data_IF_501051526537
#
_entry.id   IF_501051526537
#
_cell.length_a   1.000
_cell.length_b   1.000
_cell.length_c   1.000
_cell.angle_alpha   90.00
_cell.angle_beta   90.00
_cell.angle_gamma   90.00
#
_symmetry.space_group_name_H-M   'P 1'
#
loop_
_entity.id
_entity.type
_entity.pdbx_description
1 polymer ?
#
# COMPACT_ATOMS: atom_id res chain seq x y z
N UNK A 1 -5.53 14.77 9.01
CA UNK A 1 -4.46 15.08 8.38
C UNK A 1 -4.19 16.37 7.49
N UNK A 2 -5.09 15.65 6.25
CA UNK A 2 -5.48 16.35 4.51
C UNK A 2 -6.49 17.30 4.77
N UNK A 3 -6.89 17.32 5.59
CA UNK A 3 -7.45 18.93 6.33
C UNK A 3 -6.71 19.92 6.54
N UNK A 4 -5.77 19.38 6.96
CA UNK A 4 -4.59 20.33 7.43
C UNK A 4 -3.60 20.91 6.53
N UNK A 5 -3.33 19.81 5.68
CA UNK A 5 -2.26 19.81 4.40
C UNK A 5 -2.61 20.15 3.11
N UNK A 6 -4.30 19.73 3.30
CA UNK A 6 -4.42 19.88 1.79
C UNK A 6 -4.79 19.08 0.62
N UNK A 7 -5.15 18.58 -0.32
CA UNK A 7 -4.69 17.53 -1.45
C UNK A 7 -3.26 17.95 -2.08
N UNK A 8 -2.86 19.06 -2.27
CA UNK A 8 -2.10 19.78 -3.04
C UNK A 8 -0.81 19.51 -1.94
N UNK A 9 -1.10 19.93 -0.58
CA UNK A 9 0.43 19.86 -0.06
C UNK A 9 0.89 18.12 0.43
N UNK A 10 0.38 17.12 0.36
CA UNK A 10 0.52 16.58 -0.06
C UNK A 10 1.50 15.53 -0.77
N UNK A 11 0.97 15.93 -2.37
CA UNK A 11 1.62 16.05 -3.54
C UNK A 11 2.70 16.44 -3.80
N UNK A 12 2.75 17.30 -3.34
CA UNK A 12 3.89 18.50 -3.18
C UNK A 12 5.19 18.42 -2.16
N UNK A 13 4.60 17.28 -0.93
CA UNK A 13 5.59 16.45 0.20
C UNK A 13 6.37 15.45 -0.56
N UNK A 14 5.48 14.52 -1.40
CA UNK A 14 5.91 13.21 -1.79
C UNK A 14 6.42 13.86 -3.22
N UNK A 15 6.78 14.62 -3.84
CA UNK A 15 7.91 15.08 -4.89
C UNK A 15 8.72 15.75 -4.14
N UNK A 16 8.63 16.34 -3.17
CA UNK A 16 9.79 16.76 -2.50
C UNK A 16 10.52 15.46 -2.32
N UNK A 17 10.00 14.52 -1.17
CA UNK A 17 10.79 13.34 -1.18
C UNK A 17 11.54 12.40 -2.22
N UNK A 18 10.95 12.88 -3.38
CA UNK A 18 11.31 12.45 -4.86
C UNK A 18 10.31 10.98 -5.49
N UNK A 19 8.98 11.56 -5.27
CA UNK A 19 8.04 10.53 -5.73
C UNK A 19 7.72 11.14 -7.14
N UNK A 20 8.71 11.25 -8.12
CA UNK A 20 8.01 11.62 -9.15
C UNK A 20 6.82 11.11 -10.26
N UNK A 21 7.08 10.04 -9.99
CA UNK A 21 6.11 9.04 -11.14
C UNK A 21 4.91 8.40 -10.14
N UNK A 22 4.85 9.08 -8.86
CA UNK A 22 3.71 8.41 -8.34
C UNK A 22 2.67 8.84 -8.81
N UNK A 23 2.03 8.98 -8.98
CA UNK A 23 0.27 8.62 -9.24
C UNK A 23 -0.78 9.63 -7.74
N UNK A 24 -1.15 11.34 -8.30
CA UNK A 24 -2.00 11.78 -7.10
C UNK A 24 -2.31 10.42 -6.03
N UNK A 25 -1.95 11.03 -4.73
CA UNK A 25 -2.26 9.83 -3.86
C UNK A 25 -4.32 10.96 -3.14
N UNK A 26 -5.11 10.03 -3.44
CA UNK A 26 -5.98 9.97 -3.11
C UNK A 26 -6.45 9.26 -1.73
N UNK A 27 -7.14 9.82 -1.16
CA UNK A 27 -7.50 9.11 0.23
C UNK A 27 -7.63 7.52 -0.50
N UNK A 28 -7.36 6.63 0.26
CA UNK A 28 -7.55 5.13 0.31
C UNK A 28 -9.25 5.77 0.48
N UNK A 29 -9.73 5.91 1.81
CA UNK A 29 -11.13 6.37 2.43
C UNK A 29 -11.68 6.25 0.93
N UNK A 30 -11.74 7.39 -0.04
CA UNK A 30 -12.44 7.30 -1.07
C UNK A 30 -13.16 6.23 -2.16
N UNK A 31 -11.30 5.57 -2.52
CA UNK A 31 -11.37 4.11 -2.78
C UNK A 31 -12.19 2.99 -2.21
N UNK A 32 -12.18 3.36 -0.86
CA UNK A 32 -13.24 2.27 -0.16
C UNK A 32 -14.36 1.80 -0.32
N UNK A 33 -14.99 3.82 -0.05
CA UNK A 33 -16.07 4.31 -0.32
C UNK A 33 -16.65 4.33 -1.78
N UNK A 34 -16.00 4.09 -2.81
CA UNK A 34 -16.60 3.65 -3.71
C UNK A 34 -16.68 2.23 -3.94
N UNK A 35 -15.81 1.11 -3.46
CA UNK A 35 -16.49 0.11 -3.63
C UNK A 35 -16.72 -0.61 -3.04
N UNK A 36 -17.30 -0.43 -1.47
CA UNK A 36 -18.37 -0.62 -0.50
C UNK A 36 -19.51 0.48 -0.31
N UNK A 37 -19.80 1.17 -1.28
CA UNK A 37 -21.03 2.12 -1.07
C UNK A 37 -22.36 1.37 -0.66
N UNK A 38 -22.87 1.86 0.67
CA UNK A 38 -24.29 1.35 0.96
C UNK A 38 -25.27 1.81 0.41
N UNK A 39 -25.04 3.26 -0.41
CA UNK A 39 -26.14 3.12 -1.44
C UNK A 39 -26.37 2.56 -2.43
N UNK A 40 -25.52 1.22 -2.70
CA UNK A 40 -25.03 0.59 -3.83
C UNK A 40 -26.54 -0.79 -3.23
N UNK A 41 -27.30 -1.10 -3.93
CA UNK A 41 -27.94 -2.22 -3.98
C UNK A 41 -27.34 -3.55 -4.07
N UNK A 42 -26.19 -3.49 -4.99
CA UNK A 42 -25.16 -4.37 -5.16
C UNK A 42 -23.77 -3.71 -6.28
N UNK A 43 -22.46 -4.54 -5.98
CA UNK A 43 -21.57 -4.34 -6.67
C UNK A 43 -21.53 -3.86 -8.06
N UNK A 44 -21.13 -2.96 -8.90
CA UNK A 44 -22.04 -2.63 -10.54
C UNK A 44 -20.46 -2.32 -10.91
N UNK A 45 -19.50 -3.24 -11.58
CA UNK A 45 -18.69 -3.08 -12.46
C UNK A 45 -18.55 -2.08 -13.73
N UNK A 46 -19.56 -1.88 -14.54
CA UNK A 46 -19.95 -1.14 -15.34
C UNK A 46 -19.85 0.47 -14.50
N UNK A 47 -20.53 0.69 -13.47
CA UNK A 47 -20.11 2.09 -12.81
C UNK A 47 -19.41 2.19 -11.80
N UNK A 48 -18.62 1.21 -11.61
CA UNK A 48 -16.70 1.33 -11.16
C UNK A 48 -16.32 1.46 -12.19
N UNK A 49 -16.32 1.51 -13.59
CA UNK A 49 -15.48 1.09 -14.27
C UNK A 49 -15.96 2.84 -15.00
N UNK A 50 -17.18 3.63 -15.05
CA UNK A 50 -17.38 4.73 -15.25
C UNK A 50 -16.52 6.03 -14.35
N UNK A 51 -16.94 5.64 -12.98
CA UNK A 51 -15.74 6.10 -12.24
C UNK A 51 -14.46 6.30 -11.72
N UNK A 52 -14.12 5.27 -12.22
CA UNK A 52 -12.51 5.01 -12.46
C UNK A 52 -11.93 5.79 -13.88
N UNK A 53 -13.06 6.61 -14.69
CA UNK A 53 -12.82 7.02 -16.10
C UNK A 53 -12.83 8.28 -16.02
N UNK A 54 -13.40 8.43 -15.28
CA UNK A 54 -14.03 10.16 -14.67
C UNK A 54 -12.65 10.60 -13.67
N UNK A 55 -12.34 9.97 -12.81
CA UNK A 55 -11.20 9.65 -11.75
C UNK A 55 -9.46 9.89 -12.68
N UNK A 56 -9.79 9.04 -14.03
CA UNK A 56 -8.65 9.25 -14.71
C UNK A 56 -8.35 10.48 -15.50
N UNK A 57 -9.51 10.79 -15.97
CA UNK A 57 -9.70 12.05 -16.60
C UNK A 57 -9.33 13.66 -15.79
N UNK A 58 -9.63 13.42 -14.53
CA UNK A 58 -9.46 14.28 -13.19
C UNK A 58 -9.99 14.89 -12.92
N UNK A 59 -11.54 14.67 -12.73
CA UNK A 59 -12.96 14.31 -12.41
C UNK A 59 -12.90 13.69 -10.77
N UNK A 60 -12.77 14.26 -9.34
CA UNK A 60 -12.90 13.41 -8.58
C UNK A 60 -13.87 13.75 -7.56
N UNK A 61 -14.76 14.86 -8.24
CA UNK A 61 -16.39 14.81 -7.43
C UNK A 61 -17.11 13.92 -6.76
N UNK A 62 -17.04 13.19 -7.47
CA UNK A 62 -17.75 12.04 -7.02
C UNK A 62 -17.46 11.21 -5.87
N UNK A 63 -15.82 10.83 -6.00
CA UNK A 63 -14.97 10.57 -4.84
C UNK A 63 -15.08 11.46 -3.92
N UNK A 64 -14.77 12.48 -4.03
CA UNK A 64 -14.59 13.76 -2.98
C UNK A 64 -16.13 13.70 -2.35
N UNK A 65 -17.29 13.83 -2.73
CA UNK A 65 -18.40 14.18 -2.08
C UNK A 65 -18.61 12.82 -1.19
N UNK A 66 -18.57 11.60 -1.52
CA UNK A 66 -18.59 10.37 -0.51
C UNK A 66 -17.39 10.15 0.82
N UNK A 67 -16.25 10.96 0.62
CA UNK A 67 -15.12 11.07 1.66
C UNK A 67 -16.39 12.46 2.71
N UNK A 68 -16.72 13.52 1.56
CA UNK A 68 -17.21 14.66 2.43
C UNK A 68 -18.37 14.09 3.10
N UNK A 69 -19.13 13.39 2.81
CA UNK A 69 -20.32 12.52 3.37
C UNK A 69 -20.03 11.71 4.74
N UNK A 70 -18.58 10.89 4.63
CA UNK A 70 -18.00 9.92 5.46
C UNK A 70 -17.64 11.08 6.48
N UNK A 71 -17.20 12.09 6.06
CA UNK A 71 -16.60 12.64 7.60
C UNK A 71 -17.46 13.38 8.17
N UNK A 72 -18.46 14.44 7.56
CA UNK A 72 -19.69 15.37 8.12
C UNK A 72 -21.03 14.88 8.69
N UNK A 73 -20.88 14.18 8.01
CA UNK A 73 -22.67 13.30 7.84
C UNK A 73 -22.33 11.83 8.92
N UNK A 74 -22.76 12.05 10.02
CA UNK A 74 -22.82 10.62 11.28
C UNK A 74 -23.50 10.00 10.99
N UNK A 75 -24.73 9.99 10.54
CA UNK A 75 -26.06 8.90 10.24
C UNK A 75 -25.47 8.25 8.83
N UNK A 76 -24.68 9.09 7.76
CA UNK A 76 -24.57 8.35 6.64
C UNK A 76 -22.76 7.56 6.84
N UNK A 77 -22.06 8.22 7.52
CA UNK A 77 -21.08 7.19 8.17
C UNK A 77 -21.37 5.82 8.90
N UNK A 78 -22.08 5.92 9.75
CA UNK A 78 -22.86 5.01 10.46
C UNK A 78 -23.68 3.79 9.36
N UNK A 79 -24.34 4.33 8.57
CA UNK A 79 -24.78 3.00 7.62
C UNK A 79 -23.79 2.35 6.70
N UNK A 80 -22.99 3.02 6.60
CA UNK A 80 -21.70 3.06 5.81
C UNK A 80 -20.94 2.20 6.37
N UNK A 81 -20.51 2.29 7.56
CA UNK A 81 -19.46 1.78 8.82
C UNK A 81 -20.06 -0.22 9.03
N UNK A 82 -22.04 0.02 8.75
CA UNK A 82 -22.49 -1.19 9.95
C UNK A 82 -22.68 -1.97 7.86
N UNK A 83 -22.60 -1.31 6.83
CA UNK A 83 -22.71 -1.79 5.67
C UNK A 83 -21.27 -2.37 5.22
N UNK A 84 -20.22 -1.98 5.52
CA UNK A 84 -19.23 -2.61 5.50
C UNK A 84 -18.66 -3.74 6.46
N UNK A 85 -19.78 -3.67 7.48
CA UNK A 85 -19.08 -4.92 8.27
C UNK A 85 -19.86 -6.19 7.98
N UNK A 86 -21.28 -6.13 7.35
CA UNK A 86 -22.16 -7.30 7.18
C UNK A 86 -21.95 -7.25 5.75
N UNK A 87 -20.72 -6.86 5.10
CA UNK A 87 -20.53 -6.84 3.21
C UNK A 87 -20.74 -8.44 2.71
N UNK A 88 -19.72 -9.28 3.65
CA UNK A 88 -19.74 -10.95 3.54
C UNK A 88 -20.80 -11.12 3.68
N UNK A 89 -21.66 -10.76 4.12
CA UNK A 89 -22.89 -11.64 4.39
C UNK A 89 -24.32 -11.01 3.28
N UNK A 90 -23.93 -9.88 3.12
CA UNK A 90 -24.95 -8.97 2.30
C UNK A 90 -24.89 -8.87 1.01
N UNK A 91 -23.62 -9.33 0.50
CA UNK A 91 -23.07 -9.09 -0.70
C UNK A 91 -22.78 -10.42 -1.57
N UNK A 92 -23.49 -11.04 -2.22
CA UNK A 92 -23.40 -12.71 -2.66
C UNK A 92 -22.92 -12.43 -4.36
N UNK A 93 -21.82 -12.04 -4.38
CA UNK A 93 -21.06 -11.77 -6.18
C UNK A 93 -20.52 -13.58 -6.29
N UNK A 94 -20.47 -14.28 -7.24
CA UNK A 94 -19.88 -15.42 -7.62
C UNK A 94 -18.62 -14.73 -7.57
N UNK A 95 -17.69 -15.61 -6.94
CA UNK A 95 -16.07 -15.26 -6.63
C UNK A 95 -15.25 -14.59 -8.27
N UNK A 96 -15.89 -15.15 -9.17
CA UNK A 96 -15.18 -14.60 -10.61
C UNK A 96 -15.49 -13.09 -10.33
N UNK A 97 -16.93 -12.85 -10.50
CA UNK A 97 -17.35 -11.70 -10.42
C UNK A 97 -16.54 -10.66 -9.55
N UNK A 98 -16.73 -11.03 -8.06
CA UNK A 98 -16.27 -10.61 -7.20
C UNK A 98 -14.69 -10.15 -7.10
N UNK A 99 -13.88 -10.95 -8.02
CA UNK A 99 -12.49 -10.64 -8.53
C UNK A 99 -12.95 -10.05 -9.62
N UNK A 100 -13.44 -10.10 -10.64
CA UNK A 100 -12.87 -8.84 -11.13
C UNK A 100 -13.67 -7.47 -10.99
N UNK A 101 -14.37 -7.53 -10.18
CA UNK A 101 -14.57 -5.74 -9.65
C UNK A 101 -13.78 -5.30 -8.94
N UNK A 102 -13.40 -6.24 -8.16
CA UNK A 102 -11.44 -5.72 -6.83
C UNK A 102 -10.50 -5.79 -8.51
N UNK A 103 -10.38 -6.46 -9.17
CA UNK A 103 -9.33 -6.05 -10.50
C UNK A 103 -9.28 -4.69 -10.78
N UNK A 104 -10.88 -4.32 -11.40
CA UNK A 104 -11.06 -3.11 -11.43
C UNK A 104 -11.24 -1.97 -10.95
N UNK A 105 -11.23 -2.14 -9.30
CA UNK A 105 -11.21 -1.10 -8.39
C UNK A 105 -9.74 -0.91 -8.15
N UNK A 106 -8.94 -1.68 -8.21
CA UNK A 106 -7.67 -1.30 -7.92
C UNK A 106 -6.60 -0.07 -8.75
N UNK A 107 -7.38 0.03 -9.85
CA UNK A 107 -6.97 1.18 -10.93
C UNK A 107 -7.72 2.32 -10.01
N UNK A 108 -8.70 2.78 -8.94
CA UNK A 108 -8.65 3.69 -8.00
C UNK A 108 -7.15 3.94 -6.86
N UNK A 109 -6.40 2.72 -6.58
CA UNK A 109 -5.35 3.11 -5.56
C UNK A 109 -3.97 4.07 -6.24
N UNK A 110 -3.43 4.61 -5.59
CA UNK A 110 -2.26 5.35 -6.17
C UNK A 110 -1.14 4.32 -6.94
N UNK A 111 -0.11 4.91 -7.41
CA UNK A 111 0.98 3.39 -8.09
C UNK A 111 1.92 4.71 -8.34
N UNK A 112 2.91 3.90 -8.32
CA UNK A 112 4.49 4.74 -7.87
C UNK A 112 5.59 2.95 -8.09
N UNK A 113 6.74 3.22 -8.06
CA UNK A 113 7.57 2.60 -8.77
C UNK A 113 8.55 1.96 -7.50
N UNK A 114 8.90 0.86 -7.20
CA UNK A 114 9.54 0.60 -6.91
C UNK A 114 11.10 1.21 -6.70
N UNK A 115 11.65 1.63 -7.17
CA UNK A 115 12.92 2.44 -7.53
C UNK A 115 12.71 3.41 -6.97
N UNK A 116 11.27 4.11 -6.81
CA UNK A 116 11.18 5.16 -5.88
C UNK A 116 10.81 5.22 -4.33
N UNK A 117 10.11 3.64 -4.13
CA UNK A 117 10.57 3.86 -2.97
C UNK A 117 11.19 3.10 -2.16
N UNK A 118 12.11 2.37 -2.83
CA UNK A 118 13.70 2.05 -2.19
C UNK A 118 14.21 2.89 -2.18
N UNK A 119 14.20 4.40 -3.11
CA UNK A 119 14.97 5.49 -2.59
C UNK A 119 14.83 5.64 -1.06
N UNK A 120 13.03 6.35 -1.32
CA UNK A 120 12.64 7.01 0.16
C UNK A 120 13.10 5.81 1.43
N UNK A 121 12.56 4.61 1.07
CA UNK A 121 13.50 3.85 2.31
C UNK A 121 14.56 3.77 2.44
N UNK A 122 15.31 3.80 1.79
CA UNK A 122 16.68 4.51 2.15
C UNK A 122 17.22 5.98 2.18
N UNK A 123 16.92 6.71 2.51
CA UNK A 123 16.23 8.20 3.04
C UNK A 123 15.85 8.16 4.27
N UNK A 124 14.89 7.13 4.51
CA UNK A 124 14.29 6.81 5.94
C UNK A 124 14.99 6.28 6.90
N UNK A 125 15.93 4.94 6.10
CA UNK A 125 16.62 4.44 6.81
C UNK A 125 18.11 5.43 7.43
N UNK A 126 18.37 5.91 6.84
CA UNK A 126 19.74 6.92 7.36
C UNK A 126 19.58 8.21 7.85
N UNK A 127 18.30 8.30 8.16
CA UNK A 127 17.68 9.72 9.33
C UNK A 127 17.50 10.76 7.95
N UNK A 128 17.41 10.70 7.14
CA UNK A 128 17.75 12.04 5.58
C UNK A 128 16.56 11.89 4.77
N UNK A 129 15.21 11.82 5.27
CA UNK A 129 13.70 12.20 4.35
C UNK A 129 13.69 13.34 5.39
N UNK A 130 13.30 14.24 4.70
CA UNK A 130 12.83 15.91 5.09
C UNK A 130 13.68 16.25 5.86
N UNK A 131 13.89 15.82 7.31
CA UNK A 131 14.57 16.41 8.50
C UNK A 131 14.96 14.67 8.95
N UNK A 132 15.67 14.77 9.98
CA UNK A 132 16.40 13.99 11.55
C UNK A 132 15.29 13.46 12.08
N UNK A 133 14.49 14.55 12.67
CA UNK A 133 13.21 14.46 13.38
C UNK A 133 12.31 13.47 12.54
N UNK A 134 11.43 13.73 11.50
CA UNK A 134 10.94 13.48 10.78
C UNK A 134 10.77 11.68 10.62
N UNK A 135 12.33 11.50 10.23
CA UNK A 135 12.98 10.21 9.87
C UNK A 135 12.73 9.34 11.08
N UNK A 136 13.11 9.92 12.27
CA UNK A 136 12.62 8.82 13.20
C UNK A 136 11.78 8.57 13.63
N UNK A 137 10.81 9.70 13.40
CA UNK A 137 8.91 9.39 13.96
C UNK A 137 8.39 8.31 12.95
N UNK A 138 9.08 8.37 11.61
CA UNK A 138 8.28 7.46 10.88
C UNK A 138 9.21 6.15 11.03
N UNK A 139 10.60 5.78 11.31
CA UNK A 139 11.60 4.85 11.50
C UNK A 139 10.49 4.23 12.96
N UNK A 140 10.26 4.82 13.76
CA UNK A 140 9.66 4.48 15.19
C UNK A 140 8.01 3.88 14.78
N UNK A 141 7.40 4.04 13.31
CA UNK A 141 6.22 3.03 13.22
C UNK A 141 6.18 2.30 12.65
N UNK A 142 7.51 2.74 11.59
CA UNK A 142 7.97 1.16 10.42
C UNK A 142 8.30 0.10 11.22
N UNK A 143 8.97 0.19 12.35
CA UNK A 143 10.22 -0.70 13.35
C UNK A 143 9.21 -1.49 14.19
N UNK A 144 8.24 -0.74 14.73
CA UNK A 144 7.29 -0.90 15.86
C UNK A 144 6.20 -2.27 14.71
N UNK A 145 6.61 -3.08 14.01
CA UNK A 145 6.01 -4.36 13.56
C UNK A 145 5.30 -5.19 14.24
N UNK A 146 4.13 -5.51 14.58
CA UNK A 146 3.70 -6.85 15.34
C UNK A 146 5.23 -7.84 15.26
N UNK A 147 4.83 -8.22 16.95
CA UNK A 147 5.74 -9.36 17.26
C UNK A 147 5.94 -10.25 17.34
N UNK A 148 4.49 -10.98 16.30
CA UNK A 148 4.06 -12.02 15.20
C UNK A 148 4.97 -12.58 14.24
N UNK A 149 5.88 -11.91 13.50
CA UNK A 149 6.66 -12.22 13.01
C UNK A 149 8.32 -12.82 13.28
N UNK A 150 8.57 -13.90 13.69
CA UNK A 150 9.83 -14.39 14.27
C UNK A 150 10.91 -14.11 13.40
N UNK A 151 10.93 -13.93 12.19
CA UNK A 151 12.36 -14.09 11.32
C UNK A 151 13.10 -12.97 11.76
N UNK A 152 11.91 -11.67 11.69
CA UNK A 152 12.59 -10.24 12.11
C UNK A 152 13.63 -10.34 12.82
N UNK A 153 12.95 -10.77 14.00
CA UNK A 153 14.41 -10.95 15.25
C UNK A 153 15.41 -12.16 15.06
N UNK A 154 15.63 -13.12 14.31
CA UNK A 154 16.40 -13.83 14.13
C UNK A 154 17.35 -13.49 12.99
N UNK A 155 16.66 -12.55 12.11
CA UNK A 155 17.96 -12.33 10.92
C UNK A 155 17.97 -10.28 10.93
N UNK A 156 17.72 -9.58 11.56
CA UNK A 156 17.98 -8.46 11.50
C UNK A 156 17.90 -8.06 12.66
N UNK A 157 19.22 -7.24 12.74
CA UNK A 157 19.38 -6.67 14.03
C UNK A 157 18.32 -4.72 13.86
N UNK A 158 18.06 -4.57 12.72
CA UNK A 158 17.18 -3.44 12.57
C UNK A 158 16.20 -3.58 11.38
N UNK A 159 15.01 -3.48 11.31
CA UNK A 159 14.17 -3.84 10.52
C UNK A 159 13.06 -2.69 10.54
N UNK A 160 11.90 -2.46 9.60
CA UNK A 160 11.49 -1.59 9.52
C UNK A 160 10.78 -1.70 7.95
N UNK A 161 9.36 -1.94 8.00
CA UNK A 161 8.69 -1.95 6.71
C UNK A 161 7.05 -1.36 6.56
N UNK A 162 7.09 -1.34 5.53
CA UNK A 162 5.50 -1.24 5.49
C UNK A 162 4.40 -2.25 3.96
N UNK A 163 3.74 -2.81 4.43
CA UNK A 163 2.84 -3.57 3.24
C UNK A 163 1.66 -3.35 2.94
N UNK A 164 1.32 -3.67 1.66
CA UNK A 164 -0.35 -3.18 1.32
C UNK A 164 -1.04 -4.62 0.96
N UNK A 165 -2.36 -4.48 0.81
CA UNK A 165 -2.42 -6.12 0.15
C UNK A 165 -4.00 -5.77 0.20
N UNK A 166 -4.23 -6.01 -1.49
CA UNK A 166 -5.52 -6.07 -2.11
C UNK A 166 -5.87 -6.96 -3.31
N UNK A 167 -7.03 -7.79 -3.25
CA UNK A 167 -6.92 -9.03 -4.39
C UNK A 167 -6.03 -8.68 -5.67
N UNK A 168 -5.29 -9.34 -5.99
CA UNK A 168 -4.52 -9.38 -6.66
C UNK A 168 -2.78 -8.27 -7.13
N UNK A 169 -2.72 -7.64 -5.35
CA UNK A 169 -1.54 -6.92 -5.08
C UNK A 169 -1.65 -7.28 -3.65
N UNK A 170 0.14 -7.28 -3.70
CA UNK A 170 0.92 -7.43 -2.78
C UNK A 170 1.91 -6.45 -3.31
N UNK A 171 2.30 -5.57 -2.30
CA UNK A 171 3.18 -4.74 -1.85
C UNK A 171 3.87 -4.39 -0.49
N UNK A 172 5.09 -4.76 -0.61
CA UNK A 172 5.79 -4.51 0.69
C UNK A 172 7.03 -3.21 0.25
N UNK A 173 7.47 -2.34 1.13
CA UNK A 173 8.64 -1.77 1.14
C UNK A 173 9.14 -2.05 2.57
N UNK A 174 10.67 -2.22 2.47
CA UNK A 174 11.27 -2.22 3.82
C UNK A 174 12.99 -1.74 3.52
N UNK A 175 13.56 -1.74 5.30
CA UNK A 175 14.79 -1.63 5.51
C UNK A 175 14.83 -3.05 5.99
N UNK A 176 16.63 -2.66 5.95
CA UNK A 176 17.00 -3.55 7.07
C UNK A 176 18.74 -3.88 7.22
N UNK A 177 18.96 -4.13 8.59
CA UNK A 177 20.41 -3.96 8.98
C UNK A 177 20.33 -5.65 9.22
N UNK A 178 21.36 -6.41 8.37
CA UNK A 178 20.97 -8.37 8.51
C UNK A 178 22.46 -8.23 10.02
N UNK A 179 21.77 -9.17 10.68
CA UNK A 179 22.92 -9.95 11.21
C UNK A 179 24.27 -10.73 11.52
N UNK A 180 24.45 -10.18 9.61
CA UNK A 180 25.36 -11.12 9.56
C UNK A 180 26.56 -10.36 9.30
N UNK A 181 27.57 -10.93 9.76
CA UNK A 181 28.69 -10.20 10.08
C UNK A 181 29.57 -9.34 8.85
N UNK A 182 29.41 -10.00 7.71
CA UNK A 182 29.82 -9.32 6.26
C UNK A 182 28.93 -8.29 5.84
N UNK A 183 27.61 -8.11 6.22
CA UNK A 183 26.98 -7.27 6.02
C UNK A 183 26.34 -6.02 7.30
N UNK A 184 27.34 -6.47 8.56
CA UNK A 184 26.99 -5.47 9.46
C UNK A 184 27.13 -4.43 8.90
N UNK A 185 26.16 -3.58 9.96
CA UNK A 185 25.94 -1.80 9.84
C UNK A 185 25.43 -1.51 8.29
N UNK A 186 25.20 -2.01 7.75
CA UNK A 186 24.88 -2.09 6.03
C UNK A 186 23.69 -2.08 5.67
N UNK A 187 22.40 -0.57 5.65
CA UNK A 187 21.46 -0.97 5.54
C UNK A 187 20.87 -1.72 4.09
N UNK A 188 20.22 -2.43 3.94
CA UNK A 188 19.88 -3.06 2.70
C UNK A 188 18.15 -2.71 2.84
N UNK A 189 18.03 -2.49 1.54
CA UNK A 189 16.61 -2.05 1.27
C UNK A 189 15.77 -2.88 -0.05
N UNK A 190 14.65 -3.17 0.37
CA UNK A 190 13.84 -4.33 -0.89
C UNK A 190 12.74 -3.98 -0.62
N UNK A 191 11.96 -3.55 -1.74
CA UNK A 191 10.82 -3.09 -2.14
C UNK A 191 9.83 -3.97 -3.51
N UNK A 192 9.18 -4.74 -3.07
CA UNK A 192 8.25 -5.52 -3.79
C UNK A 192 7.35 -4.74 -4.12
N UNK A 193 6.79 -4.75 -5.59
CA UNK A 193 5.83 -4.22 -6.01
C UNK A 193 4.89 -5.03 -7.24
N UNK A 194 3.75 -5.85 -6.63
CA UNK A 194 3.25 -7.04 -7.60
C UNK A 194 1.69 -6.92 -7.58
N UNK A 195 1.74 -6.81 -8.85
CA UNK A 195 0.03 -6.47 -9.29
C UNK A 195 -0.61 -7.39 -10.71
N UNK A 196 -1.33 -7.33 -10.30
CA UNK A 196 -2.10 -8.32 -11.81
C UNK A 196 -1.77 -9.71 -11.05
N UNK A 197 -1.58 -10.34 -9.93
CA UNK A 197 -1.58 -11.87 -9.84
C UNK A 197 -2.34 -12.80 -9.87
N UNK A 198 -2.55 -13.54 -10.42
CA UNK A 198 -3.47 -14.63 -10.48
C UNK A 198 -4.03 -14.68 -9.31
N UNK A 199 -5.21 -14.98 -8.54
CA UNK A 199 -5.74 -15.45 -7.51
C UNK A 199 -5.07 -16.32 -6.64
N UNK A 200 -5.31 -17.66 -7.26
CA UNK A 200 -4.66 -18.78 -6.82
C UNK A 200 -3.50 -18.78 -6.21
N UNK A 201 -2.27 -18.01 -6.97
CA UNK A 201 -0.81 -17.55 -6.28
C UNK A 201 -0.76 -16.31 -5.58
N UNK A 202 -2.12 -15.24 -5.55
CA UNK A 202 -1.90 -14.49 -4.66
C UNK A 202 -2.56 -14.81 -3.27
N UNK A 203 -3.57 -15.70 -3.39
CA UNK A 203 -3.90 -16.45 -2.13
C UNK A 203 -2.90 -17.84 -1.15
N UNK A 204 -2.44 -17.91 -2.30
CA UNK A 204 -1.20 -18.76 -2.13
C UNK A 204 -0.32 -17.89 -1.41
N UNK A 205 0.17 -16.72 -1.72
CA UNK A 205 1.32 -15.92 -0.92
C UNK A 205 0.77 -15.09 0.26
N UNK A 206 -0.59 -14.68 0.54
CA UNK A 206 -0.95 -14.66 1.46
C UNK A 206 -0.94 -15.73 2.76
N UNK A 207 -1.44 -17.31 2.31
CA UNK A 207 -1.60 -18.12 3.21
C UNK A 207 0.38 -18.44 3.69
N UNK A 208 0.58 -18.56 2.81
CA UNK A 208 2.05 -19.02 3.66
C UNK A 208 2.99 -17.92 3.59
N UNK A 209 2.58 -16.50 3.68
CA UNK A 209 3.91 -15.33 3.51
C UNK A 209 4.66 -15.70 2.80
N UNK A 210 5.00 -16.05 1.71
CA UNK A 210 6.05 -16.46 0.90
C UNK A 210 6.65 -14.77 0.46
N UNK A 211 5.94 -14.14 0.30
CA UNK A 211 5.83 -12.57 -0.02
C UNK A 211 6.88 -12.14 1.18
N UNK A 212 6.66 -12.38 2.05
CA UNK A 212 7.57 -11.97 3.37
C UNK A 212 9.07 -12.50 3.36
N UNK A 213 8.95 -14.12 2.74
CA UNK A 213 10.21 -15.07 3.70
C UNK A 213 11.00 -14.32 1.95
N UNK A 214 10.70 -14.46 0.76
CA UNK A 214 11.65 -13.10 0.25
C UNK A 214 11.91 -12.46 0.12
N UNK A 215 11.33 -11.38 0.63
CA UNK A 215 11.68 -10.11 1.35
C UNK A 215 13.01 -10.34 2.06
N UNK A 216 12.38 -11.46 3.03
CA UNK A 216 13.84 -11.56 4.10
C UNK A 216 14.91 -12.37 3.41
N UNK A 217 15.02 -12.83 2.61
CA UNK A 217 16.41 -13.59 1.90
C UNK A 217 16.66 -12.64 0.84
N UNK A 218 16.23 -11.54 0.04
CA UNK A 218 16.44 -10.59 -0.49
C UNK A 218 17.47 -9.58 0.12
N UNK A 219 17.02 -9.39 1.39
CA UNK A 219 17.69 -8.15 2.23
C UNK A 219 18.82 -8.69 2.92
N UNK A 220 19.05 -10.18 3.12
CA UNK A 220 20.18 -11.02 3.40
C UNK A 220 21.10 -11.48 2.20
N UNK A 221 20.52 -11.19 1.13
CA UNK A 221 20.95 -11.74 0.08
C UNK A 221 22.77 -12.16 -0.06
N UNK A 222 23.47 -12.95 -0.60
CA UNK A 222 24.68 -13.11 -1.00
C UNK A 222 24.25 -14.72 -1.80
N UNK A 223 25.22 -14.33 -3.32
CA UNK A 223 24.84 -15.29 -4.13
C UNK A 223 23.63 -14.88 -5.12
N UNK A 224 23.26 -15.65 -5.53
CA UNK A 224 21.93 -16.00 -6.61
C UNK A 224 21.49 -14.20 -7.03
N UNK A 225 21.16 -13.67 -5.27
CA UNK A 225 20.38 -12.58 -5.24
C UNK A 225 21.55 -11.44 -5.54
N UNK A 226 22.60 -11.24 -5.06
CA UNK A 226 23.59 -10.53 -4.34
C UNK A 226 23.65 -9.81 -6.00
N UNK A 227 23.99 -10.56 -6.87
CA UNK A 227 24.19 -10.27 -8.18
C UNK A 227 23.01 -9.33 -8.77
N UNK A 228 21.90 -9.70 -8.37
CA UNK A 228 20.60 -8.71 -9.19
C UNK A 228 21.10 -7.20 -9.16
N UNK A 229 21.93 -6.58 -9.90
CA UNK A 229 21.93 -4.94 -9.99
C UNK A 229 20.84 -5.08 -10.71
N UNK A 230 19.89 -3.83 -10.08
CA UNK A 230 18.95 -3.10 -10.44
C UNK A 230 19.50 -2.73 -11.29
N UNK A 231 19.34 -2.54 -13.01
CA UNK A 231 20.03 -1.76 -14.13
C UNK A 231 20.14 -0.32 -13.77
N UNK A 232 20.84 -0.14 -14.65
CA UNK A 232 21.15 1.46 -14.14
C UNK A 232 20.13 2.16 -15.49
#
# INVERSE_FOLDING_TARGET
LLTRIGKDGLNITLSKAGLEHQTPIRLILGAVLVMFNHEYNQPDINQLQAIINEVSSGNTDYVDRLVYQYLNDPDWRDDQIQHMANYSDTVILPEEEMWAYQEVANQLFPKGTAREYAQISAKIARGKLISTEASEIIQQHLENVPSDWPLRLLYFDKFGAKDGVTAGVLTIASYAIPKRNDLAEQYRVVVILANHMPMNVWASQLQFEGHYLLQADLAQATGIFGDIRVGK
#
